data_IF_849479882240
#
_entry.id   IF_849479882240
#
_cell.length_a   1.000
_cell.length_b   1.000
_cell.length_c   1.000
_cell.angle_alpha   90.00
_cell.angle_beta   90.00
_cell.angle_gamma   90.00
#
_symmetry.space_group_name_H-M   'P 1'
#
loop_
_entity.id
_entity.type
_entity.pdbx_description
1 polymer ?
#
# COMPACT_ATOMS: atom_id res chain seq x y z
N UNK A 1 -2.18 -0.89 -9.18
CA UNK A 1 -2.28 0.07 -8.63
C UNK A 1 -2.14 1.42 -8.79
N UNK A 2 -0.78 1.64 -9.96
CA UNK A 2 -0.88 3.11 -10.62
C UNK A 2 -2.17 3.29 -11.84
N UNK A 3 -2.48 2.17 -12.26
CA UNK A 3 -3.66 2.37 -13.42
C UNK A 3 -5.26 2.63 -12.74
N UNK A 4 -5.62 2.17 -11.61
CA UNK A 4 -6.59 2.53 -10.60
C UNK A 4 -6.33 4.06 -10.10
N UNK A 5 -5.17 4.19 -9.80
CA UNK A 5 -4.68 5.11 -9.31
C UNK A 5 -5.15 6.72 -10.36
N UNK A 6 -4.95 6.31 -11.87
CA UNK A 6 -5.23 7.16 -12.71
C UNK A 6 -6.41 7.05 -13.10
N UNK A 7 -7.19 5.70 -12.81
CA UNK A 7 -8.77 6.10 -13.23
C UNK A 7 -9.90 6.81 -12.27
N UNK A 8 -8.98 6.91 -10.71
CA UNK A 8 -9.03 8.40 -9.82
C UNK A 8 -8.86 9.86 -10.05
N UNK A 9 -8.37 9.71 -10.57
CA UNK A 9 -7.41 10.84 -11.03
C UNK A 9 -6.43 11.79 -9.49
N UNK A 10 -5.82 10.56 -9.04
CA UNK A 10 -5.23 10.57 -7.89
C UNK A 10 -3.52 10.30 -8.35
N UNK A 11 -3.49 10.33 -9.38
CA UNK A 11 -1.88 9.45 -9.33
C UNK A 11 -0.94 11.22 -9.77
N UNK A 12 -1.59 12.43 -9.41
CA UNK A 12 -0.61 13.33 -9.37
C UNK A 12 -0.52 13.67 -7.46
N UNK A 13 -1.35 12.92 -6.72
CA UNK A 13 -0.96 13.17 -5.76
C UNK A 13 -0.27 12.31 -4.74
N UNK A 14 0.37 11.08 -5.57
CA UNK A 14 0.84 10.38 -4.86
C UNK A 14 2.23 9.90 -5.23
N UNK A 15 3.33 9.92 -4.88
CA UNK A 15 4.30 8.92 -5.30
C UNK A 15 5.03 7.55 -5.01
N UNK A 16 5.17 6.41 -5.88
CA UNK A 16 4.87 5.27 -5.88
C UNK A 16 6.13 4.52 -5.75
N UNK A 17 6.45 4.03 -4.78
CA UNK A 17 7.96 2.98 -5.19
C UNK A 17 7.28 1.72 -4.59
N UNK A 18 8.01 0.78 -5.44
CA UNK A 18 8.15 -0.89 -5.37
C UNK A 18 9.28 -1.45 -5.17
N UNK A 19 9.32 -2.32 -4.23
CA UNK A 19 10.35 -2.28 -3.77
C UNK A 19 9.94 -3.91 -3.26
N UNK A 20 11.16 -4.91 -2.66
CA UNK A 20 10.92 -5.93 -1.86
C UNK A 20 10.88 -5.53 -0.25
N UNK A 21 9.67 -5.97 0.43
CA UNK A 21 9.24 -5.92 1.68
C UNK A 21 10.35 -6.09 2.91
N UNK A 22 11.26 -6.98 2.31
CA UNK A 22 12.31 -7.25 3.02
C UNK A 22 13.49 -5.98 3.18
N UNK A 23 13.52 -5.42 2.26
CA UNK A 23 14.91 -4.25 2.01
C UNK A 23 14.15 -2.77 2.58
N UNK A 24 12.67 -2.88 2.72
CA UNK A 24 12.19 -1.94 3.45
C UNK A 24 11.89 -1.87 4.64
N UNK A 25 12.06 -3.13 5.59
CA UNK A 25 11.27 -2.97 6.76
C UNK A 25 11.52 -2.18 7.93
N UNK A 26 13.34 -1.64 7.96
CA UNK A 26 13.55 -0.38 8.62
C UNK A 26 12.99 1.00 8.10
N UNK A 27 12.40 0.94 6.81
CA UNK A 27 11.67 2.24 6.48
C UNK A 27 10.65 2.21 7.17
N UNK A 28 9.39 1.64 6.71
CA UNK A 28 8.65 0.89 7.44
C UNK A 28 8.78 1.64 8.91
N UNK A 29 9.60 0.51 9.78
CA UNK A 29 9.94 0.81 10.93
C UNK A 29 9.57 2.25 11.53
N UNK A 30 10.90 2.99 10.70
CA UNK A 30 10.73 4.38 10.96
C UNK A 30 10.38 5.34 10.41
N UNK A 31 8.53 5.15 9.98
CA UNK A 31 7.87 5.74 9.35
C UNK A 31 8.13 6.59 8.49
N UNK A 32 9.22 6.25 7.10
CA UNK A 32 9.82 6.63 6.06
C UNK A 32 8.26 6.82 5.04
N UNK A 33 7.10 6.41 5.21
CA UNK A 33 6.06 6.18 4.15
C UNK A 33 4.93 6.51 4.91
N UNK A 34 3.94 7.42 4.38
CA UNK A 34 2.98 7.35 4.36
C UNK A 34 1.70 6.34 4.15
N UNK A 35 2.13 6.10 2.96
CA UNK A 35 1.09 4.73 3.04
C UNK A 35 2.00 3.51 2.77
N UNK A 36 1.87 2.69 2.95
CA UNK A 36 2.44 1.17 2.65
C UNK A 36 1.65 -0.22 2.30
N UNK A 37 2.04 -0.63 1.27
CA UNK A 37 0.48 -1.55 0.60
C UNK A 37 1.60 -2.92 0.59
N UNK A 38 1.08 -4.20 1.23
CA UNK A 38 2.59 -5.08 0.93
C UNK A 38 1.34 -6.56 0.74
N UNK A 39 1.80 -7.35 -0.52
CA UNK A 39 1.50 -8.32 -1.21
C UNK A 39 1.43 -9.53 -0.46
N UNK A 40 2.23 -9.66 0.36
CA UNK A 40 3.19 -10.68 1.38
C UNK A 40 3.11 -10.63 2.87
N UNK A 41 3.44 -11.44 3.50
CA UNK A 41 3.31 -11.52 4.82
C UNK A 41 4.48 -10.54 5.39
N UNK A 42 4.39 -10.06 6.38
CA UNK A 42 4.61 -9.04 7.17
C UNK A 42 5.14 -9.35 8.54
N UNK A 43 7.00 -9.16 8.71
CA UNK A 43 6.58 -9.49 10.42
C UNK A 43 5.54 -8.30 11.50
N UNK A 44 5.61 -8.40 12.68
CA UNK A 44 3.93 -8.25 13.51
C UNK A 44 4.30 -6.99 14.04
N UNK A 45 5.78 -7.01 13.66
CA UNK A 45 6.13 -5.36 14.61
C UNK A 45 5.60 -3.87 13.41
N UNK A 46 6.00 -4.43 12.03
CA UNK A 46 5.43 -2.97 10.63
C UNK A 46 3.88 -3.57 10.53
N UNK A 47 3.51 -4.80 10.61
CA UNK A 47 1.75 -5.68 10.64
C UNK A 47 0.67 -4.05 11.03
N UNK A 48 0.76 -3.30 12.08
CA UNK A 48 -0.48 -1.92 12.22
C UNK A 48 -0.25 -0.69 10.77
N UNK A 49 1.36 -1.08 10.36
CA UNK A 49 1.83 0.12 9.54
C UNK A 49 1.80 -0.35 8.19
N UNK A 50 0.79 -1.26 7.67
CA UNK A 50 0.86 -1.82 6.55
C UNK A 50 -1.04 -2.45 5.89
N UNK A 51 -0.98 -2.29 4.80
CA UNK A 51 -2.18 -2.47 4.96
C UNK A 51 -2.50 -3.83 3.68
N UNK A 52 -3.03 -4.80 3.70
CA UNK A 52 -2.91 -5.82 3.39
C UNK A 52 -3.27 -6.04 2.06
N UNK A 53 -2.75 -5.91 1.07
CA UNK A 53 -2.47 -5.81 -0.60
C UNK A 53 -2.60 -7.38 -0.97
N UNK A 54 -2.73 -8.57 -0.31
CA UNK A 54 -2.96 -10.07 -0.91
C UNK A 54 -3.61 -10.01 -2.00
N UNK A 55 -5.15 -9.24 -1.61
CA UNK A 55 -6.09 -9.57 -2.42
C UNK A 55 -6.47 -9.02 -3.74
N UNK A 56 -5.09 -8.34 -3.98
CA UNK A 56 -4.51 -7.31 -5.22
C UNK A 56 -3.92 -8.80 -6.35
N UNK A 57 -3.64 -9.65 -5.53
CA UNK A 57 -2.96 -10.61 -6.66
C UNK A 57 -4.00 -11.83 -7.20
N UNK A 58 -4.75 -11.94 -6.64
CA UNK A 58 -6.23 -12.80 -6.88
C UNK A 58 -7.33 -11.63 -7.77
N UNK A 59 -7.57 -10.34 -7.73
CA UNK A 59 -8.66 -9.75 -7.77
C UNK A 59 -9.72 -9.88 -6.90
N UNK A 60 -10.21 -10.73 -5.84
CA UNK A 60 -11.26 -10.89 -4.86
C UNK A 60 -10.61 -10.33 -4.21
N UNK A 61 -11.48 -8.78 -3.75
CA UNK A 61 -11.68 -8.07 -2.62
C UNK A 61 -10.74 -7.14 -2.58
N UNK A 62 -10.33 -6.76 -4.02
CA UNK A 62 -9.32 -5.97 -4.09
C UNK A 62 -9.64 -4.41 -4.04
N UNK A 63 -10.90 -4.10 -4.29
CA UNK A 63 -11.74 -3.11 -3.71
C UNK A 63 -11.49 -2.35 -2.17
N UNK A 64 -11.69 -3.40 -1.89
CA UNK A 64 -11.36 -2.88 0.01
C UNK A 64 -9.86 -2.25 0.08
N UNK A 65 -9.06 -2.86 -0.67
CA UNK A 65 -7.86 -2.28 -0.44
C UNK A 65 -7.46 -1.14 -1.38
N UNK A 66 -8.16 -1.17 -2.59
CA UNK A 66 -7.98 0.44 -3.06
C UNK A 66 -8.88 1.22 -1.99
N UNK A 67 -9.99 1.12 -1.51
CA UNK A 67 -10.62 2.06 -0.97
C UNK A 67 -9.93 2.95 0.44
N UNK A 68 -9.48 1.44 1.52
CA UNK A 68 -8.44 2.08 1.77
C UNK A 68 -7.37 2.80 1.95
N UNK A 69 -7.05 2.67 0.76
CA UNK A 69 -5.40 3.23 0.04
C UNK A 69 -6.40 4.61 -0.11
N UNK A 70 -7.36 4.83 -0.97
CA UNK A 70 -8.19 6.21 -0.80
C UNK A 70 -8.20 6.67 0.48
N UNK A 71 -8.91 6.74 0.79
CA UNK A 71 -9.06 6.83 2.55
C UNK A 71 -7.63 7.63 2.88
N UNK A 72 -6.38 6.81 2.93
CA UNK A 72 -5.28 7.08 3.88
C UNK A 72 -5.10 7.91 2.52
N UNK A 73 -5.07 8.64 1.25
CA UNK A 73 -4.68 9.84 0.78
C UNK A 73 -5.65 10.77 1.16
N UNK A 74 -6.58 10.65 1.25
CA UNK A 74 -7.90 12.00 1.21
C UNK A 74 -7.89 12.17 2.61
N UNK A 75 -7.10 11.61 3.58
CA UNK A 75 -7.40 12.09 5.35
C UNK A 75 -6.05 13.19 5.21
#
# INVERSE_FOLDING_TARGET
MEDWLKTQGLENQVTIKQSAVGDEIDNIENNRYDIVVSTTVVPNNIKPKVINGVALLTGIGADKVYNEVKKEIEE
#
